data_IF_195449119052
#
_entry.id   IF_195449119052
#
_cell.length_a   1.000
_cell.length_b   1.000
_cell.length_c   1.000
_cell.angle_alpha   90.00
_cell.angle_beta   90.00
_cell.angle_gamma   90.00
#
_symmetry.space_group_name_H-M   'P 1'
#
loop_
_entity.id
_entity.type
_entity.pdbx_description
1 polymer ?
#
# COMPACT_ATOMS: atom_id res chain seq x y z
N UNK A 1 -10.50 6.25 6.92
CA UNK A 1 -10.55 5.39 6.05
C UNK A 1 -11.73 5.30 5.51
N UNK A 2 -12.16 5.84 4.16
CA UNK A 2 -13.30 5.88 3.43
C UNK A 2 -13.12 4.50 2.59
N UNK A 3 -14.38 4.50 2.88
CA UNK A 3 -14.34 2.84 1.47
C UNK A 3 -15.49 2.48 1.10
N UNK A 4 -15.43 2.60 -0.31
CA UNK A 4 -16.32 2.07 -1.47
C UNK A 4 -16.19 1.27 -2.24
N UNK A 5 -17.41 0.94 -3.00
CA UNK A 5 -17.22 -0.83 -3.93
C UNK A 5 -17.95 -0.68 -4.50
N UNK A 6 -17.32 -0.13 -6.26
CA UNK A 6 -18.69 -0.34 -7.20
C UNK A 6 -18.90 -1.43 -7.88
N UNK A 7 -20.09 -2.43 -8.04
CA UNK A 7 -19.80 -3.59 -8.31
C UNK A 7 -19.69 -3.84 -9.64
N UNK A 8 -19.07 -4.85 -9.91
CA UNK A 8 -18.67 -5.03 -11.34
C UNK A 8 -20.74 -5.21 -12.61
N UNK A 9 -20.62 -5.29 -13.68
CA UNK A 9 -21.37 -5.53 -14.38
C UNK A 9 -21.60 -6.33 -14.86
N UNK A 10 -22.49 -7.72 -15.42
CA UNK A 10 -22.29 -8.66 -15.99
C UNK A 10 -22.63 -7.62 -17.55
N UNK A 11 -22.08 -9.19 -18.35
CA UNK A 11 -22.39 -8.79 -19.95
C UNK A 11 -23.50 -9.09 -20.28
N UNK A 12 -24.44 -7.96 -21.33
CA UNK A 12 -25.72 -8.26 -21.31
C UNK A 12 -25.58 -7.80 -23.10
N UNK A 13 -26.79 -8.37 -23.89
CA UNK A 13 -27.07 -8.13 -24.92
C UNK A 13 -29.06 -7.96 -25.15
N UNK A 14 -29.27 -7.26 -25.14
CA UNK A 14 -30.40 -5.97 -25.33
C UNK A 14 -30.83 -6.45 -27.10
N UNK A 15 -32.07 -6.82 -27.14
CA UNK A 15 -33.23 -7.31 -28.70
C UNK A 15 -32.85 -6.26 -29.11
N UNK A 16 -33.28 -6.57 -30.64
CA UNK A 16 -34.24 -5.10 -31.44
C UNK A 16 -35.52 -5.43 -30.67
N UNK A 17 -36.30 -4.51 -31.04
CA UNK A 17 -37.83 -4.65 -31.16
C UNK A 17 -38.44 -5.79 -31.73
N UNK A 18 -39.09 -6.86 -31.14
CA UNK A 18 -39.81 -7.76 -31.23
C UNK A 18 -41.09 -7.94 -31.86
N UNK A 19 -41.47 -8.73 -32.98
CA UNK A 19 -42.84 -8.20 -33.35
C UNK A 19 -43.90 -9.27 -32.82
N UNK A 20 -44.67 -9.03 -31.18
CA UNK A 20 -45.19 -9.83 -30.99
C UNK A 20 -46.41 -9.80 -31.09
N UNK A 21 -46.86 -8.97 -32.35
CA UNK A 21 -48.64 -8.80 -33.25
C UNK A 21 -49.10 -10.57 -33.87
N UNK A 22 -50.08 -10.95 -34.08
CA UNK A 22 -50.67 -11.89 -34.61
C UNK A 22 -50.15 -13.38 -33.76
N UNK A 23 -49.05 -14.26 -34.88
CA UNK A 23 -49.30 -15.37 -34.53
C UNK A 23 -47.21 -15.44 -35.32
N UNK A 24 -46.90 -13.93 -34.79
CA UNK A 24 -45.31 -14.20 -35.08
C UNK A 24 -44.38 -14.46 -34.12
N UNK A 25 -44.81 -14.97 -32.82
CA UNK A 25 -44.25 -15.93 -32.40
C UNK A 25 -44.56 -17.14 -31.95
N UNK A 26 -45.40 -17.73 -32.57
CA UNK A 26 -46.15 -18.98 -33.08
C UNK A 26 -44.47 -19.50 -34.05
N UNK A 27 -43.72 -20.78 -32.96
CA UNK A 27 -42.55 -21.54 -33.92
C UNK A 27 -43.23 -22.66 -33.35
N UNK A 28 -44.11 -23.21 -33.46
CA UNK A 28 -44.42 -24.60 -33.44
C UNK A 28 -44.63 -25.62 -34.34
N UNK A 29 -44.75 -24.78 -35.76
CA UNK A 29 -45.00 -25.22 -36.85
C UNK A 29 -43.80 -26.04 -37.43
N UNK A 30 -43.78 -26.87 -38.78
CA UNK A 30 -43.21 -27.24 -39.37
C UNK A 30 -42.30 -26.00 -40.19
N UNK A 31 -41.18 -25.97 -39.74
CA UNK A 31 -39.84 -24.94 -40.59
C UNK A 31 -40.39 -23.52 -39.60
N UNK A 32 -40.78 -23.51 -38.71
CA UNK A 32 -40.75 -22.03 -37.89
C UNK A 32 -40.19 -21.86 -37.01
N UNK A 33 -39.15 -23.50 -36.23
CA UNK A 33 -38.89 -23.50 -35.31
C UNK A 33 -37.44 -22.49 -35.15
N UNK A 34 -37.07 -21.89 -34.08
CA UNK A 34 -35.95 -20.61 -34.24
C UNK A 34 -34.45 -21.70 -33.19
N UNK A 35 -34.06 -21.74 -34.03
CA UNK A 35 -32.61 -22.29 -34.07
C UNK A 35 -31.21 -21.32 -33.79
N UNK A 36 -30.47 -21.61 -32.30
CA UNK A 36 -28.99 -20.81 -31.97
C UNK A 36 -28.48 -21.40 -31.78
N UNK A 37 -27.37 -21.06 -31.05
CA UNK A 37 -26.35 -21.45 -30.15
C UNK A 37 -26.32 -19.97 -29.28
N UNK A 38 -25.76 -20.29 -28.23
CA UNK A 38 -25.46 -19.27 -27.29
C UNK A 38 -23.88 -18.87 -26.38
N UNK A 39 -23.09 -18.50 -26.97
CA UNK A 39 -21.48 -18.23 -26.45
C UNK A 39 -21.99 -17.42 -24.59
N UNK A 40 -22.03 -18.18 -23.61
CA UNK A 40 -21.89 -17.26 -22.68
C UNK A 40 -20.57 -17.65 -21.20
N UNK A 41 -19.52 -16.61 -21.33
CA UNK A 41 -18.13 -16.09 -20.47
C UNK A 41 -17.80 -17.14 -21.17
N UNK A 42 -17.37 -17.45 -22.45
CA UNK A 42 -16.59 -18.34 -23.74
C UNK A 42 -17.17 -19.78 -23.56
N UNK A 43 -18.24 -19.93 -22.82
CA UNK A 43 -18.33 -21.68 -22.86
C UNK A 43 -19.36 -21.47 -24.13
N UNK A 44 -19.92 -22.18 -25.01
CA UNK A 44 -20.77 -22.36 -26.22
C UNK A 44 -21.37 -23.63 -26.21
N UNK A 45 -22.89 -23.29 -25.93
CA UNK A 45 -24.47 -24.57 -25.87
C UNK A 45 -24.10 -25.20 -27.41
N UNK A 46 -24.55 -26.42 -26.94
CA UNK A 46 -25.38 -27.18 -27.80
C UNK A 46 -26.63 -26.20 -28.98
N UNK A 47 -27.01 -26.70 -29.62
CA UNK A 47 -28.29 -25.94 -30.56
C UNK A 47 -29.40 -25.47 -29.99
N UNK A 48 -29.98 -25.10 -29.75
CA UNK A 48 -31.07 -24.22 -28.50
C UNK A 48 -32.21 -24.56 -29.83
N UNK A 49 -33.27 -24.98 -29.45
CA UNK A 49 -34.32 -25.18 -30.07
C UNK A 49 -35.44 -24.15 -29.49
N UNK A 50 -36.31 -23.07 -29.96
CA UNK A 50 -37.18 -22.92 -29.46
C UNK A 50 -38.18 -23.07 -30.73
N UNK A 51 -39.39 -24.31 -30.36
CA UNK A 51 -40.58 -25.01 -31.13
C UNK A 51 -41.75 -24.60 -30.34
N UNK A 52 -41.79 -23.83 -29.22
CA UNK A 52 -43.66 -23.69 -29.26
C UNK A 52 -44.12 -21.91 -29.71
N UNK A 53 -45.54 -22.42 -29.41
CA UNK A 53 -46.46 -21.17 -29.70
C UNK A 53 -46.17 -20.12 -28.48
N UNK A 54 -45.67 -19.04 -28.86
CA UNK A 54 -45.55 -18.02 -27.45
C UNK A 54 -46.52 -16.91 -28.18
N UNK A 55 -47.49 -16.89 -28.68
CA UNK A 55 -48.25 -15.92 -29.22
C UNK A 55 -49.77 -16.11 -28.60
N UNK A 56 -49.80 -16.67 -27.82
CA UNK A 56 -51.13 -17.37 -26.77
C UNK A 56 -51.18 -16.85 -25.57
N UNK A 57 -50.49 -15.78 -24.98
CA UNK A 57 -50.43 -15.03 -23.70
C UNK A 57 -52.11 -14.14 -23.76
N UNK A 58 -52.92 -13.45 -24.27
CA UNK A 58 -53.83 -12.79 -24.69
C UNK A 58 -53.29 -11.27 -25.17
N UNK A 59 -52.00 -10.82 -24.67
CA UNK A 59 -51.44 -9.56 -24.49
C UNK A 59 -49.99 -9.73 -25.56
N UNK A 60 -49.82 -8.88 -25.88
CA UNK A 60 -48.37 -8.25 -26.56
C UNK A 60 -47.38 -8.66 -25.23
N UNK A 61 -46.94 -8.30 -23.84
CA UNK A 61 -46.44 -8.76 -23.08
C UNK A 61 -46.64 -10.00 -22.26
N UNK A 62 -47.83 -10.58 -22.17
CA UNK A 62 -48.00 -11.75 -22.38
C UNK A 62 -47.22 -12.82 -22.92
N UNK A 63 -47.54 -12.64 -24.20
CA UNK A 63 -46.38 -13.19 -25.29
C UNK A 63 -44.98 -12.91 -25.30
N UNK A 64 -44.63 -11.70 -24.68
CA UNK A 64 -43.19 -11.90 -24.81
C UNK A 64 -42.88 -12.42 -23.98
N UNK A 65 -43.53 -12.16 -22.43
CA UNK A 65 -43.53 -13.27 -20.70
C UNK A 65 -42.77 -14.11 -21.06
N UNK A 66 -44.24 -14.90 -21.86
CA UNK A 66 -43.72 -16.45 -22.23
C UNK A 66 -42.66 -17.14 -23.13
N UNK A 67 -42.33 -15.80 -24.17
CA UNK A 67 -40.81 -15.75 -24.83
C UNK A 67 -39.74 -15.73 -23.99
N UNK A 68 -39.48 -14.97 -23.29
CA UNK A 68 -38.89 -14.71 -22.07
C UNK A 68 -38.26 -15.54 -21.40
N UNK A 69 -39.60 -16.63 -20.90
CA UNK A 69 -39.52 -17.73 -19.97
C UNK A 69 -38.98 -18.95 -20.15
N UNK A 70 -39.14 -18.92 -21.96
CA UNK A 70 -38.64 -20.04 -22.67
C UNK A 70 -37.24 -20.17 -23.35
N UNK A 71 -36.91 -18.58 -23.93
CA UNK A 71 -35.34 -18.86 -23.97
C UNK A 71 -34.52 -18.23 -23.11
N UNK A 72 -35.06 -17.91 -21.53
CA UNK A 72 -34.12 -18.17 -20.22
C UNK A 72 -33.93 -19.94 -19.60
N UNK A 73 -35.05 -20.51 -20.15
CA UNK A 73 -34.91 -22.08 -19.64
C UNK A 73 -33.91 -22.63 -21.04
N UNK A 74 -34.22 -22.50 -21.67
CA UNK A 74 -33.15 -23.18 -23.09
C UNK A 74 -31.76 -22.87 -23.37
N UNK A 75 -31.84 -21.30 -22.73
CA UNK A 75 -30.25 -21.01 -22.38
C UNK A 75 -29.75 -22.16 -21.05
N UNK A 76 -29.59 -21.72 -19.88
CA UNK A 76 -29.66 -22.28 -18.99
C UNK A 76 -29.98 -23.78 -18.92
N UNK A 77 -30.61 -24.20 -19.77
CA UNK A 77 -30.63 -26.32 -19.57
C UNK A 77 -29.49 -26.46 -20.60
N UNK A 78 -28.83 -25.65 -21.28
CA UNK A 78 -28.16 -25.85 -22.12
C UNK A 78 -26.86 -25.52 -22.15
N UNK A 79 -26.45 -24.30 -20.96
CA UNK A 79 -25.27 -23.96 -20.20
C UNK A 79 -25.80 -24.24 -18.67
N UNK A 80 -25.52 -25.20 -18.06
CA UNK A 80 -25.92 -25.14 -16.28
C UNK A 80 -25.00 -24.06 -15.68
N UNK A 81 -23.97 -24.57 -15.81
CA UNK A 81 -22.90 -23.71 -15.33
C UNK A 81 -22.55 -21.82 -15.37
N UNK A 82 -23.12 -21.91 -16.66
CA UNK A 82 -22.82 -20.41 -17.54
C UNK A 82 -24.50 -20.05 -17.64
N UNK A 83 -25.20 -19.53 -16.65
CA UNK A 83 -26.60 -19.17 -16.88
C UNK A 83 -26.78 -17.71 -16.74
N UNK A 84 -27.88 -17.48 -17.65
CA UNK A 84 -28.40 -16.38 -17.93
C UNK A 84 -29.86 -15.63 -17.28
N UNK A 85 -29.92 -14.13 -17.21
CA UNK A 85 -31.25 -13.68 -16.90
C UNK A 85 -31.65 -13.35 -18.27
N UNK A 86 -33.06 -13.06 -18.28
CA UNK A 86 -33.49 -12.35 -18.93
C UNK A 86 -34.79 -11.56 -18.75
N UNK A 87 -34.45 -10.39 -19.24
CA UNK A 87 -35.34 -9.69 -18.61
C UNK A 87 -36.54 -9.06 -19.78
N UNK A 88 -37.66 -8.70 -19.73
CA UNK A 88 -38.77 -8.07 -20.48
C UNK A 88 -39.09 -6.71 -20.60
N UNK A 89 -38.57 -5.91 -21.53
CA UNK A 89 -38.95 -4.58 -21.52
C UNK A 89 -40.38 -4.62 -21.97
N UNK A 90 -41.78 -4.38 -21.22
CA UNK A 90 -42.91 -4.71 -22.15
C UNK A 90 -43.11 -3.18 -22.87
N UNK A 91 -42.57 -1.75 -22.34
CA UNK A 91 -42.88 -0.94 -23.01
C UNK A 91 -42.41 -0.73 -24.17
N UNK A 92 -41.15 -1.22 -24.46
CA UNK A 92 -40.29 -1.07 -25.52
C UNK A 92 -40.41 -2.57 -26.96
N UNK A 93 -40.54 -3.59 -26.02
CA UNK A 93 -41.03 -5.07 -26.55
C UNK A 93 -39.52 -5.50 -27.16
N UNK A 94 -38.87 -5.45 -26.55
CA UNK A 94 -37.09 -5.93 -26.02
C UNK A 94 -37.13 -6.97 -24.83
N UNK A 95 -35.96 -8.24 -25.29
CA UNK A 95 -35.65 -8.85 -24.52
C UNK A 95 -34.06 -8.39 -23.70
N UNK A 96 -34.02 -8.55 -22.76
CA UNK A 96 -32.50 -8.44 -22.38
C UNK A 96 -31.86 -9.02 -21.81
N UNK A 97 -30.61 -10.46 -22.26
CA UNK A 97 -29.89 -11.25 -21.62
C UNK A 97 -28.72 -10.89 -20.96
N UNK A 98 -28.71 -11.19 -19.45
CA UNK A 98 -27.34 -11.11 -18.97
C UNK A 98 -27.26 -12.16 -18.51
N UNK A 99 -25.43 -12.32 -18.60
CA UNK A 99 -24.75 -13.27 -17.70
C UNK A 99 -25.10 -13.42 -16.22
N UNK A 100 -24.93 -14.53 -15.50
CA UNK A 100 -24.93 -14.19 -13.91
C UNK A 100 -23.77 -13.95 -13.72
N UNK A 101 -22.78 -14.32 -14.34
CA UNK A 101 -21.60 -13.80 -14.25
C UNK A 101 -21.23 -11.86 -14.12
N UNK A 102 -21.02 -11.66 -12.95
CA UNK A 102 -19.90 -10.00 -13.36
C UNK A 102 -18.54 -9.81 -14.16
N UNK A 103 -18.12 -9.26 -14.52
CA UNK A 103 -16.77 -9.09 -14.66
C UNK A 103 -16.38 -8.54 -16.05
N UNK A 104 -14.94 -7.99 -16.48
CA UNK A 104 -14.28 -7.87 -17.34
C UNK A 104 -14.17 -8.92 -18.66
N UNK A 105 -14.42 -10.28 -17.99
CA UNK A 105 -14.44 -11.70 -18.68
C UNK A 105 -15.81 -12.25 -18.93
N UNK A 106 -17.01 -11.52 -18.03
CA UNK A 106 -17.89 -11.63 -18.39
C UNK A 106 -18.61 -11.07 -20.31
N UNK A 107 -19.32 -12.39 -20.79
CA UNK A 107 -19.43 -11.83 -22.50
C UNK A 107 -20.76 -13.26 -23.11
N UNK A 108 -21.61 -11.85 -23.23
CA UNK A 108 -22.73 -13.08 -24.71
C UNK A 108 -22.39 -12.90 -25.50
N UNK A 109 -22.63 -13.58 -26.96
CA UNK A 109 -23.17 -13.88 -27.84
C UNK A 109 -23.94 -15.25 -28.37
N UNK A 110 -24.66 -14.48 -29.48
CA UNK A 110 -25.50 -15.51 -30.02
C UNK A 110 -24.74 -15.86 -31.32
N UNK A 111 -25.01 -17.07 -31.89
CA UNK A 111 -24.93 -17.46 -33.52
C UNK A 111 -26.30 -18.20 -34.21
N UNK A 112 -26.51 -17.48 -35.44
CA UNK A 112 -27.90 -18.03 -35.70
C UNK A 112 -27.37 -19.52 -36.49
N UNK A 113 -28.39 -20.31 -36.26
CA UNK A 113 -28.70 -21.39 -37.04
C UNK A 113 -30.06 -21.94 -37.74
N UNK A 114 -31.02 -21.10 -37.28
CA UNK A 114 -31.84 -20.68 -37.78
C UNK A 114 -32.60 -19.62 -37.68
N UNK A 115 -33.03 -18.13 -37.88
CA UNK A 115 -34.41 -17.86 -37.93
C UNK A 115 -34.06 -16.58 -36.75
N UNK A 116 -32.61 -16.94 -36.14
CA UNK A 116 -32.52 -15.84 -35.02
C UNK A 116 -32.75 -14.40 -35.00
N UNK A 117 -33.31 -13.71 -36.01
CA UNK A 117 -33.67 -12.39 -36.09
C UNK A 117 -35.42 -12.45 -36.29
N UNK A 118 -35.78 -13.94 -35.88
CA UNK A 118 -37.47 -13.87 -34.98
C UNK A 118 -37.35 -13.05 -33.55
N UNK A 119 -36.25 -13.69 -32.99
CA UNK A 119 -36.02 -12.97 -31.20
C UNK A 119 -35.73 -11.87 -31.38
N UNK A 120 -35.36 -10.75 -32.78
CA UNK A 120 -34.30 -9.64 -32.98
C UNK A 120 -32.81 -9.61 -31.73
N UNK A 121 -32.27 -11.05 -32.18
CA UNK A 121 -31.15 -11.43 -31.52
C UNK A 121 -29.86 -11.23 -32.93
N UNK A 122 -30.34 -10.75 -33.90
CA UNK A 122 -29.22 -10.52 -34.95
C UNK A 122 -28.84 -9.37 -35.17
N UNK A 123 -28.84 -8.84 -36.28
CA UNK A 123 -28.01 -6.89 -36.90
C UNK A 123 -29.62 -6.44 -35.84
N UNK A 124 -28.49 -5.73 -35.18
CA UNK A 124 -29.36 -4.08 -34.34
C UNK A 124 -29.47 -4.60 -32.65
N UNK A 125 -28.68 -5.97 -32.67
CA UNK A 125 -28.89 -6.07 -31.08
C UNK A 125 -27.85 -4.72 -30.40
N UNK A 126 -28.12 -4.32 -29.26
CA UNK A 126 -27.04 -3.11 -28.18
C UNK A 126 -26.29 -4.41 -27.58
N UNK A 127 -24.98 -4.43 -27.52
CA UNK A 127 -24.23 -5.52 -26.53
C UNK A 127 -23.57 -4.48 -25.83
N UNK A 128 -23.52 -5.30 -24.13
CA UNK A 128 -22.28 -4.42 -23.81
C UNK A 128 -21.24 -5.49 -22.98
N UNK A 129 -20.20 -4.97 -22.90
CA UNK A 129 -19.51 -5.89 -22.04
C UNK A 129 -19.39 -5.70 -20.54
N UNK A 130 -19.08 -7.25 -19.79
CA UNK A 130 -18.94 -6.80 -18.23
C UNK A 130 -18.19 -5.88 -17.84
N UNK A 131 -18.00 -5.60 -16.67
CA UNK A 131 -17.10 -4.60 -16.29
C UNK A 131 -16.39 -5.41 -14.68
N UNK A 132 -15.65 -5.18 -14.25
CA UNK A 132 -14.98 -5.42 -12.92
C UNK A 132 -15.49 -4.63 -11.68
N UNK A 133 -15.31 -5.43 -10.80
CA UNK A 133 -15.89 -4.43 -9.69
C UNK A 133 -14.67 -3.61 -9.41
N UNK A 134 -14.97 -2.08 -8.67
CA UNK A 134 -13.52 -1.27 -8.46
C UNK A 134 -14.28 -0.96 -7.25
N UNK A 135 -13.46 -1.49 -6.24
CA UNK A 135 -12.94 -1.07 -4.69
C UNK A 135 -11.85 0.25 -4.88
N UNK A 136 -12.21 0.93 -4.03
CA UNK A 136 -11.61 1.90 -3.29
C UNK A 136 -11.53 2.40 -2.15
N UNK A 137 -10.45 2.26 -1.33
CA UNK A 137 -10.12 3.07 0.05
C UNK A 137 -9.27 3.86 0.18
N UNK A 138 -10.17 5.02 1.26
CA UNK A 138 -8.92 6.35 1.23
C UNK A 138 -8.91 6.89 -0.02
N UNK A 139 -9.50 6.61 -1.05
CA UNK A 139 -9.40 6.87 -2.18
C UNK A 139 -8.48 6.75 -3.40
N UNK A 140 -7.59 5.59 -2.84
CA UNK A 140 -6.67 4.63 -3.19
C UNK A 140 -7.17 3.13 -3.91
N UNK A 141 -6.61 2.96 -4.96
CA UNK A 141 -7.32 1.78 -5.21
C UNK A 141 -6.77 0.59 -4.69
N UNK A 142 -7.76 -0.38 -4.67
CA UNK A 142 -8.38 -1.53 -3.45
C UNK A 142 -8.24 -2.80 -4.23
N UNK A 143 -8.07 -4.26 -3.73
CA UNK A 143 -8.57 -5.44 -4.33
C UNK A 143 -9.83 -6.00 -3.83
N UNK A 144 -10.97 -6.04 -4.95
CA UNK A 144 -11.81 -7.06 -4.41
C UNK A 144 -11.90 -8.50 -4.46
N UNK A 145 -12.24 -9.15 -3.50
CA UNK A 145 -11.99 -10.70 -3.79
C UNK A 145 -13.46 -11.39 -3.50
N UNK A 146 -14.34 -11.19 -4.99
CA UNK A 146 -15.89 -11.07 -4.68
C UNK A 146 -16.06 -12.53 -3.80
N UNK A 147 -15.52 -13.83 -3.99
CA UNK A 147 -15.62 -15.12 -3.84
C UNK A 147 -15.51 -15.00 -2.33
N UNK A 148 -14.47 -14.05 -1.45
CA UNK A 148 -14.51 -13.76 0.11
C UNK A 148 -15.45 -12.82 0.30
N UNK A 149 -15.70 -11.33 -0.43
CA UNK A 149 -15.94 -10.37 -0.22
C UNK A 149 -15.32 -9.60 1.23
N UNK A 150 -14.54 -9.93 0.57
CA UNK A 150 -12.67 -8.98 1.22
C UNK A 150 -12.56 -7.88 -0.21
N UNK A 151 -12.23 -6.60 0.94
CA UNK A 151 -11.91 -5.33 0.25
C UNK A 151 -10.42 -4.74 0.86
N UNK A 152 -9.04 -5.29 0.30
CA UNK A 152 -8.12 -5.43 0.69
C UNK A 152 -7.10 -4.32 0.14
N UNK A 153 -6.68 -3.63 0.87
CA UNK A 153 -5.81 -2.26 0.53
C UNK A 153 -4.54 -2.51 -0.52
N UNK A 154 -4.42 -2.05 -1.57
CA UNK A 154 -3.40 -2.25 -2.94
C UNK A 154 -2.18 -2.11 -2.59
N UNK A 155 -1.39 -2.96 -2.61
CA UNK A 155 0.33 -2.80 -2.47
C UNK A 155 0.60 -1.40 -2.91
N UNK A 156 1.37 -1.16 -2.07
CA UNK A 156 2.18 0.91 -2.15
C UNK A 156 1.20 1.52 -1.84
N UNK A 157 0.11 1.63 -1.20
CA UNK A 157 -0.48 2.26 -0.46
C UNK A 157 -1.01 2.48 0.67
N UNK A 158 -1.35 3.46 1.41
CA UNK A 158 -1.54 3.95 3.08
C UNK A 158 -1.85 3.06 3.55
N UNK A 159 -2.98 1.95 2.77
CA UNK A 159 -3.81 1.13 3.55
C UNK A 159 -3.97 -0.33 3.02
N UNK A 160 -2.47 -0.64 2.75
CA UNK A 160 -1.50 -1.73 2.58
C UNK A 160 -1.76 -2.93 3.50
N UNK A 161 -2.05 -3.70 3.03
CA UNK A 161 -2.47 -4.99 4.11
C UNK A 161 -3.64 -5.18 4.87
N UNK A 162 -4.23 -3.64 5.00
CA UNK A 162 -5.73 -3.66 5.36
C UNK A 162 -6.78 -4.36 4.34
N UNK A 163 -7.25 -5.47 5.03
CA UNK A 163 -8.72 -6.05 4.73
C UNK A 163 -10.24 -5.76 5.83
N UNK A 164 -11.34 -5.69 4.77
CA UNK A 164 -12.52 -5.13 5.32
C UNK A 164 -13.24 -6.25 4.24
N UNK A 165 -14.45 -7.16 5.64
CA UNK A 165 -14.88 -8.36 4.70
C UNK A 165 -16.42 -7.29 4.76
N UNK A 166 -16.48 -7.13 3.36
CA UNK A 166 -18.01 -6.34 2.98
C UNK A 166 -19.15 -7.56 3.20
N UNK A 167 -20.33 -6.89 4.07
CA UNK A 167 -21.25 -7.67 4.20
C UNK A 167 -23.08 -7.02 3.06
N UNK A 168 -22.97 -7.83 2.55
CA UNK A 168 -24.16 -7.20 1.50
C UNK A 168 -23.29 -7.43 -0.49
N UNK A 169 -23.98 -7.54 -1.62
CA UNK A 169 -23.61 -6.79 -2.72
C UNK A 169 -23.80 -6.15 -3.17
N UNK A 170 -24.31 -4.85 -2.57
CA UNK A 170 -24.42 -3.77 -2.87
C UNK A 170 -23.41 -2.64 -3.23
N UNK A 171 -23.36 -1.87 -4.43
CA UNK A 171 -22.30 -1.01 -4.52
C UNK A 171 -22.72 0.14 -3.80
N UNK A 172 -21.58 0.90 -2.84
CA UNK A 172 -21.40 2.30 -2.46
C UNK A 172 -20.49 2.24 -1.53
N UNK A 173 -20.87 3.14 -0.71
CA UNK A 173 -19.72 3.86 0.35
C UNK A 173 -20.35 3.16 2.05
N UNK A 174 -19.16 2.65 2.07
CA UNK A 174 -19.63 1.88 3.12
C UNK A 174 -19.37 2.98 4.80
N UNK A 175 -19.08 4.17 4.30
CA UNK A 175 -18.55 5.19 5.36
C UNK A 175 -17.10 5.12 5.19
N UNK A 176 -16.73 5.53 7.08
CA UNK A 176 -15.46 5.95 7.53
C UNK A 176 -14.96 4.81 8.08
N UNK A 177 -13.61 4.18 8.18
CA UNK A 177 -12.89 3.05 8.96
C UNK A 177 -12.16 3.98 9.94
N UNK A 178 -11.98 3.79 10.92
CA UNK A 178 -11.53 4.52 12.13
C UNK A 178 -10.37 3.24 12.01
N UNK A 179 -9.03 3.54 12.07
CA UNK A 179 -7.76 2.21 12.21
C UNK A 179 -7.22 3.34 13.37
N UNK A 180 -6.70 3.28 14.51
CA UNK A 180 -5.83 3.70 15.66
C UNK A 180 -4.90 2.42 15.71
N UNK A 181 -3.28 2.75 15.71
CA UNK A 181 -2.57 1.92 15.70
C UNK A 181 -2.09 1.32 17.18
N UNK A 182 -2.57 0.24 17.56
CA UNK A 182 -1.98 -0.12 18.49
C UNK A 182 -1.33 0.26 19.51
N UNK A 183 -1.52 0.19 21.16
CA UNK A 183 -0.31 0.74 21.80
C UNK A 183 1.14 0.11 21.95
N UNK A 184 1.09 -1.38 21.31
CA UNK A 184 2.54 -1.88 20.63
C UNK A 184 3.32 -1.63 19.45
N UNK A 185 2.20 -1.01 18.68
CA UNK A 185 3.02 -0.26 17.80
C UNK A 185 3.11 1.39 18.23
N UNK A 186 2.54 1.76 18.63
CA UNK A 186 3.43 3.24 19.10
C UNK A 186 4.68 2.98 19.72
N UNK A 187 4.48 1.99 20.59
CA UNK A 187 5.93 1.75 21.41
C UNK A 187 6.74 1.42 20.59
N UNK A 188 6.87 0.75 19.71
CA UNK A 188 7.62 0.05 18.55
C UNK A 188 8.04 1.64 17.88
N UNK A 189 7.11 2.03 17.36
CA UNK A 189 7.80 3.63 16.69
C UNK A 189 8.68 4.38 17.64
N UNK A 190 8.22 4.58 18.61
CA UNK A 190 8.70 5.25 20.21
C UNK A 190 10.26 4.66 20.22
N UNK A 191 10.37 3.39 20.47
CA UNK A 191 11.68 2.60 20.70
C UNK A 191 12.58 2.97 19.53
N UNK A 192 12.09 2.28 18.06
CA UNK A 192 13.39 3.02 16.74
C UNK A 192 13.47 4.52 16.92
N UNK A 193 12.47 5.08 17.08
CA UNK A 193 13.40 6.71 17.02
C UNK A 193 14.44 6.90 18.06
N UNK A 194 14.16 6.25 19.46
CA UNK A 194 15.32 6.59 20.60
C UNK A 194 16.48 5.97 20.03
N UNK A 195 16.12 4.73 19.28
CA UNK A 195 17.71 3.97 18.99
C UNK A 195 17.92 3.93 17.69
N UNK A 196 17.39 4.80 17.00
CA UNK A 196 17.87 5.40 15.49
C UNK A 196 19.23 5.60 15.78
N UNK A 197 20.18 5.69 14.79
CA UNK A 197 21.48 6.34 14.01
C UNK A 197 21.87 7.33 14.75
N UNK A 198 20.81 8.37 14.54
CA UNK A 198 20.54 10.00 15.18
C UNK A 198 19.54 10.09 15.97
N UNK A 199 19.54 9.11 17.06
CA UNK A 199 18.83 9.47 18.04
C UNK A 199 18.74 9.89 19.06
N UNK A 200 18.07 9.83 20.25
CA UNK A 200 18.49 10.33 21.51
C UNK A 200 19.49 9.08 22.23
N UNK A 201 19.80 8.37 22.32
CA UNK A 201 20.97 7.70 22.70
C UNK A 201 21.82 7.76 22.17
N UNK A 202 22.07 8.15 20.82
CA UNK A 202 23.34 8.15 19.76
C UNK A 202 23.81 9.58 20.35
N UNK A 203 22.67 10.73 20.35
CA UNK A 203 23.26 12.18 20.58
C UNK A 203 23.68 12.22 22.26
N UNK A 204 23.36 11.57 23.16
CA UNK A 204 23.79 11.22 24.10
C UNK A 204 25.13 10.88 24.30
N UNK A 205 25.88 9.90 23.83
CA UNK A 205 26.79 9.10 23.49
C UNK A 205 27.66 10.40 23.09
N UNK A 206 27.55 11.22 22.12
CA UNK A 206 28.39 11.55 21.34
C UNK A 206 28.71 13.25 22.35
N UNK A 207 26.92 13.76 23.22
CA UNK A 207 27.46 14.63 23.87
C UNK A 207 28.63 14.10 25.08
N UNK A 208 28.38 13.21 25.55
CA UNK A 208 29.35 12.57 26.31
C UNK A 208 31.00 11.86 25.98
N UNK A 209 30.76 11.37 24.77
CA UNK A 209 32.30 11.72 24.12
C UNK A 209 33.22 12.74 23.97
N UNK A 210 32.13 13.72 23.81
CA UNK A 210 32.96 15.44 23.37
C UNK A 210 33.13 15.68 24.89
N UNK A 211 32.40 15.51 25.89
CA UNK A 211 32.89 15.70 27.24
C UNK A 211 34.35 14.92 27.53
N UNK A 212 34.34 14.05 27.10
CA UNK A 212 35.60 13.10 27.46
C UNK A 212 36.66 13.72 26.92
N UNK A 213 36.51 14.02 25.71
CA UNK A 213 37.53 14.54 24.62
C UNK A 213 37.94 15.93 25.29
N UNK A 214 36.98 16.79 25.47
CA UNK A 214 37.41 18.18 26.32
C UNK A 214 38.15 17.69 28.00
N UNK A 215 37.82 16.98 28.46
CA UNK A 215 38.78 16.54 30.10
C UNK A 215 40.16 15.97 29.81
N UNK A 216 40.05 15.18 28.67
CA UNK A 216 41.48 14.64 28.18
C UNK A 216 42.15 15.98 27.70
N UNK A 217 41.72 16.87 26.96
CA UNK A 217 42.89 17.97 26.36
C UNK A 217 43.03 18.93 27.96
N UNK A 218 41.92 19.04 28.50
CA UNK A 218 41.99 20.37 29.74
C UNK A 218 43.33 19.31 30.59
N UNK A 219 43.58 18.13 30.96
CA UNK A 219 44.45 17.32 31.51
C UNK A 219 45.93 17.59 30.87
N UNK A 220 45.90 17.83 29.26
CA UNK A 220 47.29 17.14 28.52
C UNK A 220 47.64 18.88 28.84
N UNK A 221 46.73 19.81 29.17
CA UNK A 221 46.92 21.55 29.29
C UNK A 221 47.70 21.46 30.49
N UNK A 222 46.76 21.26 31.64
CA UNK A 222 47.45 21.11 32.86
C UNK A 222 48.47 20.57 33.12
N UNK A 223 49.16 19.09 32.59
CA UNK A 223 50.47 18.60 32.11
C UNK A 223 51.44 19.14 31.80
N UNK A 224 51.21 20.23 30.46
CA UNK A 224 51.84 21.09 30.29
C UNK A 224 52.45 22.23 31.09
N UNK A 225 51.45 22.91 31.64
CA UNK A 225 51.44 23.61 32.64
C UNK A 225 52.48 23.22 33.67
N UNK A 226 52.41 22.55 34.20
CA UNK A 226 52.74 21.38 35.45
C UNK A 226 54.43 21.50 35.19
N UNK A 227 54.78 20.86 34.10
CA UNK A 227 56.12 20.25 33.28
C UNK A 227 57.15 21.38 33.16
N UNK A 228 56.18 23.14 32.47
CA UNK A 228 56.85 24.04 32.29
C UNK A 228 57.00 24.77 33.88
N UNK A 229 56.39 24.49 35.01
CA UNK A 229 56.53 24.93 35.98
C UNK A 229 57.78 24.64 36.59
N UNK A 230 57.61 23.10 36.90
CA UNK A 230 59.08 22.50 37.41
C UNK A 230 60.16 22.61 36.41
N UNK A 231 59.89 23.00 35.29
CA UNK A 231 61.48 23.60 34.58
C UNK A 231 61.55 25.00 35.09
N UNK A 232 61.18 25.72 35.27
CA UNK A 232 61.15 27.20 35.59
C UNK A 232 61.51 26.77 37.14
N UNK A 233 61.21 26.06 38.08
CA UNK A 233 61.70 26.14 39.39
C UNK A 233 62.92 25.43 39.25
N UNK A 234 63.10 24.20 38.44
CA UNK A 234 64.83 23.84 38.22
C UNK A 234 65.71 24.78 37.97
N UNK A 235 65.08 25.57 36.70
CA UNK A 235 66.10 26.65 36.81
C UNK A 235 66.38 27.86 37.83
N UNK A 236 65.37 28.03 38.36
CA UNK A 236 65.40 29.08 39.41
C UNK A 236 66.47 28.34 40.58
N UNK A 237 66.24 27.21 40.99
CA UNK A 237 66.92 26.30 41.69
C UNK A 237 68.90 26.45 41.32
N UNK A 238 68.50 25.95 40.35
CA UNK A 238 70.25 26.01 39.35
C UNK A 238 70.96 27.26 39.44
N UNK A 239 70.03 28.37 38.84
CA UNK A 239 71.01 29.66 39.54
C UNK A 239 70.77 30.31 41.13
N UNK A 240 69.99 29.72 41.74
CA UNK A 240 70.28 30.05 43.73
C UNK A 240 71.83 29.27 43.97
N UNK A 241 71.64 28.23 43.02
CA UNK A 241 72.58 27.26 43.86
C UNK A 241 74.16 27.76 43.07
N UNK A 242 73.92 27.98 41.95
CA UNK A 242 75.25 29.03 41.51
C UNK A 242 75.47 30.20 41.78
N UNK A 243 74.53 30.52 42.61
CA UNK A 243 74.90 32.20 43.47
C UNK A 243 75.63 31.71 44.83
N UNK A 244 74.91 30.51 45.17
CA UNK A 244 75.70 30.35 46.58
C UNK A 244 76.92 29.96 46.58
N UNK A 245 77.26 28.85 45.42
CA UNK A 245 78.31 28.43 45.20
C UNK A 245 79.51 30.21 45.01
N UNK A 246 78.88 30.57 44.05
CA UNK A 246 79.53 32.36 43.52
C UNK A 246 79.83 32.69 45.23
N UNK A 247 78.60 33.09 46.10
CA UNK A 247 79.08 33.41 47.45
C UNK A 247 79.89 32.81 48.34
N UNK A 248 79.82 31.41 48.30
CA UNK A 248 80.74 30.64 49.34
C UNK A 248 82.51 30.90 49.00
N UNK A 249 82.71 30.69 47.53
CA UNK A 249 83.92 31.20 46.87
C UNK A 249 84.23 32.54 47.32
N UNK A 250 83.74 33.35 47.04
CA UNK A 250 83.98 34.85 47.79
C UNK A 250 84.10 35.27 48.96
N UNK A 251 83.17 34.24 50.05
CA UNK A 251 83.50 33.48 51.15
C UNK A 251 84.98 33.15 51.57
N UNK A 252 85.28 32.06 50.69
CA UNK A 252 86.45 31.82 50.91
C UNK A 252 87.56 32.90 50.69
N UNK A 253 87.89 33.57 49.38
CA UNK A 253 88.41 34.33 48.81
C UNK A 253 88.90 35.18 50.42
N UNK A 254 87.95 36.07 50.83
CA UNK A 254 88.23 36.62 51.52
C UNK A 254 88.36 36.55 52.74
N UNK A 255 88.35 35.58 53.10
CA UNK A 255 88.56 34.67 54.39
C UNK A 255 90.24 34.78 54.60
N UNK A 256 90.96 34.14 52.97
CA UNK A 256 92.23 34.14 52.68
C UNK A 256 92.76 35.07 52.53
N UNK A 257 92.11 36.61 52.30
CA UNK A 257 92.81 37.55 51.90
C UNK A 257 93.31 38.11 53.64
N UNK A 258 91.70 37.82 54.11
CA UNK A 258 92.16 39.03 55.51
C UNK A 258 92.88 37.82 56.25
N UNK A 259 93.17 36.88 56.17
CA UNK A 259 94.02 35.95 56.68
C UNK A 259 95.58 36.28 56.73
N UNK A 260 95.64 36.77 55.19
CA UNK A 260 97.19 37.34 54.79
C UNK A 260 97.09 38.59 55.38
N UNK A 261 96.64 39.42 55.63
CA UNK A 261 96.59 40.60 56.12
C UNK A 261 96.81 40.58 58.05
N UNK A 262 96.23 39.58 58.30
CA UNK A 262 96.46 39.36 60.21
C UNK A 262 97.86 38.95 60.06
N UNK A 263 98.62 37.91 59.44
CA UNK A 263 99.61 37.50 59.01
C UNK A 263 101.16 38.56 59.87
N UNK A 264 101.30 39.77 59.21
CA UNK A 264 102.84 40.15 59.22
C UNK A 264 102.18 41.31 60.61
N UNK A 265 101.06 41.58 61.23
CA UNK A 265 101.00 42.04 62.47
C UNK A 265 102.08 41.65 63.93
N UNK A 266 102.10 40.10 63.83
CA UNK A 266 102.38 39.14 64.70
C UNK A 266 104.26 39.38 65.10
N UNK A 267 104.87 39.57 63.44
CA UNK A 267 105.99 39.26 63.51
C UNK A 267 107.07 40.69 64.08
N UNK A 268 106.45 41.52 65.04
CA UNK A 268 107.46 42.82 65.55
C UNK A 268 106.89 42.72 67.29
N UNK A 269 107.49 41.73 68.08
CA UNK A 269 108.09 42.26 68.86
C UNK A 269 109.01 41.10 69.67
N UNK A 270 110.29 41.44 68.78
CA UNK A 270 111.52 41.45 70.06
C UNK A 270 112.44 42.39 68.73
#
# INVERSE_FOLDING_TARGET
YSVSLTAGTPASITSAVITVNGNTLDFSGNNKDVQFTATVDGTTSTTITLNGDYSVGGSDSANLELLRTALQSGINAALPNNQVTVAADDANLKLTISSASAGASSSISFTEVVRLGSLGLDAGTSSTSGSDAVALMNGGAAVYDATKKTITGAVGTSVEGLAMKVVGNASGDFGNVVFSKGLGSKINDLLTGILADDGLIDARVDGLNTSVKQIADQRAALELRSSALERRYRTQFNSLETLISQLNTTQTFLTQALGGFVKPFSAVKK
#
